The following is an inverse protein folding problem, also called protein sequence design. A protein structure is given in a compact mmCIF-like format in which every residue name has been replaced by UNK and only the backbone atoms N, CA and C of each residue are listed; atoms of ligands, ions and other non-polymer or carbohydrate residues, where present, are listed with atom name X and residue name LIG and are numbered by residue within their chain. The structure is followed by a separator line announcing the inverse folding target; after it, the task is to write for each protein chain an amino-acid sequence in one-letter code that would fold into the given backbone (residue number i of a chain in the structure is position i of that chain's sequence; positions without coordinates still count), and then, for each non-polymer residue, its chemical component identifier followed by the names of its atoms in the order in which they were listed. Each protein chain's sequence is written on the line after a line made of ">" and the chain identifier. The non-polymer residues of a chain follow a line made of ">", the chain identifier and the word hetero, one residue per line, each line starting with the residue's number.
data_IF_401932387953
#
_entry.id   IF_401932387953
#
_cell.length_a   1.000
_cell.length_b   1.000
_cell.length_c   1.000
_cell.angle_alpha   90.00
_cell.angle_beta   90.00
_cell.angle_gamma   90.00
#
_symmetry.space_group_name_H-M   'P 1'
#
loop_
_entity.id
_entity.type
_entity.pdbx_description
1 polymer ?
#
# COMPACT_ATOMS: atom_id res chain seq x y z
N UNK A 1 8.48 5.58 1.49
CA UNK A 1 7.58 4.31 2.04
C UNK A 1 7.75 2.86 2.21
N UNK A 2 8.91 2.84 3.78
CA UNK A 2 8.51 1.71 3.74
C UNK A 2 7.07 1.61 5.32
N UNK A 3 5.95 0.87 4.36
CA UNK A 3 5.04 0.53 5.58
C UNK A 3 5.25 -0.67 5.37
N UNK A 4 5.75 -1.24 6.84
CA UNK A 4 5.74 -2.94 7.20
C UNK A 4 4.52 -3.07 6.05
N UNK A 5 4.95 -4.28 5.05
CA UNK A 5 3.70 -4.90 4.44
C UNK A 5 2.96 -5.83 5.25
N UNK A 6 3.57 -6.05 6.63
CA UNK A 6 3.26 -7.39 7.43
C UNK A 6 2.13 -6.45 8.35
N UNK A 7 2.91 -5.11 9.44
CA UNK A 7 2.14 -4.47 10.00
C UNK A 7 0.96 -3.91 9.55
N UNK A 8 0.98 -3.50 8.13
CA UNK A 8 -0.48 -2.55 6.97
C UNK A 8 -1.20 -3.74 6.83
N UNK A 9 -0.92 -5.15 6.31
CA UNK A 9 -1.75 -6.03 6.06
C UNK A 9 -2.45 -6.57 7.34
N UNK A 10 -2.13 -6.29 8.27
CA UNK A 10 -2.40 -7.04 10.03
C UNK A 10 -3.81 -5.84 9.92
N UNK A 11 -3.53 -4.65 9.74
CA UNK A 11 -4.32 -3.73 10.25
C UNK A 11 -5.33 -3.29 9.18
N UNK A 12 -5.50 -3.75 7.65
CA UNK A 12 -6.19 -3.56 6.63
C UNK A 12 -6.99 -4.69 7.12
N UNK A 13 -6.53 -5.70 7.49
CA UNK A 13 -7.44 -7.16 7.98
C UNK A 13 -8.36 -6.86 8.87
N UNK A 14 -7.74 -5.99 9.72
CA UNK A 14 -8.35 -5.76 11.01
C UNK A 14 -9.69 -4.65 10.55
N UNK A 15 -9.30 -4.16 10.12
CA UNK A 15 -10.28 -2.59 9.40
C UNK A 15 -11.11 -3.34 8.51
N UNK A 16 -11.42 -4.69 7.55
CA UNK A 16 -12.27 -5.67 7.13
C UNK A 16 -12.66 -6.23 8.21
N UNK A 17 -12.25 -6.57 8.44
CA UNK A 17 -12.88 -6.90 9.30
C UNK A 17 -14.01 -6.80 10.45
N UNK A 18 -13.56 -6.01 11.71
CA UNK A 18 -13.96 -5.23 12.54
C UNK A 18 -14.04 -4.00 12.44
N UNK A 19 -14.10 -3.38 11.20
CA UNK A 19 -14.29 -1.68 11.31
C UNK A 19 -13.04 -0.83 11.94
N UNK A 20 -12.00 -1.48 12.60
CA UNK A 20 -10.72 -0.78 13.10
C UNK A 20 -10.16 0.39 12.60
N UNK A 21 -9.92 1.93 12.63
CA UNK A 21 -9.46 2.43 11.86
C UNK A 21 -7.66 1.94 11.76
N UNK A 22 -7.19 2.36 10.62
CA UNK A 22 -6.04 1.83 10.26
C UNK A 22 -5.38 3.24 11.00
N UNK A 23 -4.60 3.18 11.95
CA UNK A 23 -3.57 3.94 12.79
C UNK A 23 -2.86 4.93 12.03
N UNK A 24 -3.07 6.41 12.21
CA UNK A 24 -2.08 7.00 11.36
C UNK A 24 -0.95 6.84 10.95
N UNK A 25 -0.38 6.41 12.29
CA UNK A 25 1.39 5.55 12.46
C UNK A 25 1.47 4.79 11.61
N UNK A 26 0.55 3.89 11.16
CA UNK A 26 0.89 2.85 9.99
C UNK A 26 0.96 3.43 8.92
N UNK A 27 -0.18 4.66 8.72
CA UNK A 27 0.51 5.32 7.39
C UNK A 27 1.52 6.63 7.62
N UNK A 28 2.52 6.26 8.53
CA UNK A 28 3.40 7.42 8.83
C UNK A 28 4.45 7.10 7.12
N UNK A 29 4.11 8.58 6.46
CA UNK A 29 5.35 8.59 5.33
C UNK A 29 6.76 8.82 5.82
N UNK A 30 7.37 7.72 5.83
CA UNK A 30 8.75 8.08 5.69
C UNK A 30 9.73 7.28 4.90
N UNK A 31 10.70 7.01 4.18
CA UNK A 31 11.17 7.47 3.36
C UNK A 31 11.53 5.96 2.39
N UNK A 32 11.49 5.73 1.26
CA UNK A 32 11.79 4.24 0.32
C UNK A 32 12.99 4.71 0.52
N UNK A 33 13.62 2.97 0.85
CA UNK A 33 14.66 2.67 0.63
C UNK A 33 15.73 2.83 -0.48
N UNK A 34 15.30 3.65 -1.50
CA UNK A 34 15.61 3.49 -2.63
C UNK A 34 14.61 4.62 -3.08
N UNK A 35 15.15 5.46 -4.53
CA UNK A 35 14.54 6.77 -5.00
C UNK A 35 14.48 6.30 -6.51
N UNK A 36 13.62 6.76 -7.55
CA UNK A 36 13.87 7.22 -9.02
C UNK A 36 14.33 8.48 -9.06
N UNK A 37 15.29 8.43 -9.75
CA UNK A 37 16.47 9.63 -10.11
C UNK A 37 15.66 10.20 -11.17
N UNK A 38 14.60 12.22 -10.97
CA UNK A 38 14.43 12.69 -11.78
C UNK A 38 15.30 13.89 -12.11
N UNK A 39 14.97 14.49 -13.60
CA UNK A 39 15.74 15.75 -13.99
C UNK A 39 14.49 16.18 -14.46
N UNK A 40 14.80 17.33 -14.53
CA UNK A 40 14.38 18.53 -15.59
C UNK A 40 14.07 18.43 -16.74
N UNK A 41 14.75 17.69 -17.17
CA UNK A 41 15.03 17.39 -19.27
C UNK A 41 15.48 18.71 -19.68
N UNK A 42 16.30 19.64 -19.49
CA UNK A 42 16.52 20.90 -20.25
C UNK A 42 17.63 20.41 -20.34
N UNK A 43 18.37 21.21 -21.14
CA UNK A 43 19.90 21.01 -21.84
C UNK A 43 20.55 22.07 -20.29
N UNK A 44 20.91 22.49 -19.35
CA UNK A 44 21.15 23.01 -18.23
C UNK A 44 21.79 21.16 -17.70
N UNK A 45 21.19 20.59 -17.59
CA UNK A 45 20.80 19.03 -16.86
C UNK A 45 21.73 18.69 -17.06
N UNK A 46 23.35 18.32 -16.57
CA UNK A 46 24.71 17.85 -17.02
C UNK A 46 24.43 16.19 -17.29
N UNK A 47 24.94 16.02 -17.96
CA UNK A 47 25.44 14.78 -19.14
C UNK A 47 25.33 13.65 -18.05
N UNK A 48 26.60 13.36 -16.81
CA UNK A 48 25.71 11.95 -15.78
C UNK A 48 24.43 12.28 -14.88
N UNK A 49 23.95 13.53 -15.30
CA UNK A 49 22.65 13.55 -14.13
C UNK A 49 21.69 12.92 -15.33
N UNK A 50 21.87 13.42 -16.34
CA UNK A 50 20.56 12.98 -17.60
C UNK A 50 20.73 11.00 -17.93
N UNK A 51 21.69 10.86 -17.75
CA UNK A 51 22.00 9.43 -17.99
C UNK A 51 21.23 8.63 -16.46
N UNK A 52 21.33 9.13 -15.21
CA UNK A 52 20.42 8.56 -14.50
C UNK A 52 18.80 9.15 -14.55
N UNK A 53 18.50 9.87 -15.01
CA UNK A 53 16.86 10.20 -15.19
C UNK A 53 16.12 8.66 -15.13
N UNK A 54 15.32 8.41 -14.56
CA UNK A 54 14.24 7.15 -14.11
C UNK A 54 14.92 5.91 -13.99
N UNK A 55 16.21 5.80 -13.74
CA UNK A 55 17.04 4.71 -12.63
C UNK A 55 16.73 5.02 -11.31
N UNK A 56 16.43 3.49 -10.68
CA UNK A 56 16.19 3.67 -9.24
C UNK A 56 17.54 3.05 -8.34
N UNK A 57 17.81 4.24 -7.47
CA UNK A 57 18.59 3.84 -6.81
C UNK A 57 18.68 3.74 -5.21
N UNK A 58 19.46 3.66 -4.48
CA UNK A 58 19.32 3.15 -2.94
C UNK A 58 19.79 4.41 -2.39
N UNK A 59 19.37 4.99 -1.02
CA UNK A 59 19.77 5.84 -0.44
C UNK A 59 21.30 5.41 -0.11
N UNK A 60 21.92 4.84 0.09
CA UNK A 60 22.63 3.94 0.84
C UNK A 60 23.78 3.87 -0.15
N UNK A 61 23.53 3.50 -1.18
CA UNK A 61 24.29 3.12 -2.49
C UNK A 61 23.94 4.16 -3.38
N UNK A 62 24.41 5.40 -3.42
CA UNK A 62 24.25 6.36 -4.41
C UNK A 62 24.93 6.31 -5.77
N UNK A 63 24.97 6.58 -7.03
CA UNK A 63 25.36 6.74 -8.05
C UNK A 63 27.23 7.83 -7.67
N UNK A 64 27.83 7.20 -8.49
CA UNK A 64 29.18 8.45 -8.72
C UNK A 64 28.74 9.72 -8.23
N UNK A 65 27.33 10.37 -9.44
CA UNK A 65 27.12 11.32 -9.26
C UNK A 65 26.65 12.18 -7.60
N UNK A 66 26.52 11.44 -6.72
CA UNK A 66 25.86 11.62 -5.52
C UNK A 66 24.39 11.41 -5.55
N UNK A 67 23.78 12.09 -4.74
CA UNK A 67 22.31 12.59 -4.88
C UNK A 67 21.80 13.52 -5.76
N UNK A 68 20.19 13.31 -6.32
CA UNK A 68 19.92 14.35 -6.35
C UNK A 68 19.60 16.00 -5.59
N UNK A 69 20.29 16.91 -6.03
CA UNK A 69 20.25 18.48 -5.51
C UNK A 69 21.42 18.78 -4.82
N UNK A 70 21.90 17.77 -4.44
CA UNK A 70 23.27 17.90 -3.84
C UNK A 70 24.83 18.47 -4.19
N UNK A 71 24.47 18.97 -5.68
CA UNK A 71 25.29 19.58 -6.79
C UNK A 71 24.81 20.95 -6.81
N UNK A 72 26.02 21.88 -7.10
CA UNK A 72 25.60 23.23 -7.25
C UNK A 72 24.85 23.60 -8.45
N UNK A 73 23.57 24.34 -8.53
CA UNK A 73 22.56 24.61 -9.31
C UNK A 73 21.87 23.13 -10.00
N UNK A 74 21.97 22.34 -9.06
CA UNK A 74 21.30 21.02 -9.81
C UNK A 74 19.84 21.54 -9.72
N UNK A 75 19.36 20.69 -10.65
CA UNK A 75 17.84 20.29 -11.62
C UNK A 75 16.76 18.93 -11.54
N UNK A 76 17.29 17.98 -10.30
CA UNK A 76 17.28 17.23 -10.31
C UNK A 76 16.76 16.71 -8.95
N UNK A 77 15.76 16.10 -8.36
CA UNK A 77 15.10 15.47 -7.26
C UNK A 77 14.67 14.30 -7.58
N UNK A 78 14.85 13.70 -6.02
CA UNK A 78 14.70 11.97 -6.00
C UNK A 78 13.12 11.88 -5.47
N UNK A 79 12.62 10.98 -6.55
CA UNK A 79 10.75 10.80 -6.24
C UNK A 79 10.92 9.15 -5.29
N UNK A 80 10.26 9.28 -4.17
CA UNK A 80 10.54 8.17 -3.44
C UNK A 80 10.15 6.55 -4.80
N UNK A 81 10.81 5.14 -4.79
CA UNK A 81 10.71 4.33 -5.09
C UNK A 81 9.85 3.47 -4.82
N UNK A 82 8.50 3.25 -4.93
CA UNK A 82 8.01 2.49 -4.44
C UNK A 82 7.90 0.81 -5.56
N UNK A 83 8.09 0.02 -4.78
CA UNK A 83 8.12 -1.39 -5.77
C UNK A 83 6.26 -1.74 -5.49
N UNK A 84 5.65 -1.67 -6.72
CA UNK A 84 4.00 -2.29 -6.82
C UNK A 84 3.89 -2.94 -5.30
N UNK A 85 2.63 -2.13 -4.61
CA UNK A 85 2.42 -3.23 -3.83
C UNK A 85 0.90 -3.24 -3.62
N UNK A 86 1.05 -3.83 -4.86
CA UNK A 86 -0.75 -4.60 -5.30
C UNK A 86 -1.19 -5.49 -3.93
N UNK A 87 -1.51 -4.75 -3.20
CA UNK A 87 -2.16 -5.74 -1.82
C UNK A 87 -3.24 -6.10 -2.62
N UNK A 88 -3.20 -7.66 -2.79
CA UNK A 88 -4.82 -8.07 -2.98
C UNK A 88 -4.98 -9.30 -1.83
N UNK A 89 -6.18 -9.13 -1.31
CA UNK A 89 -6.89 -9.98 -0.45
C UNK A 89 -7.36 -10.70 -1.03
N UNK A 90 -7.44 -12.33 -0.62
CA UNK A 90 -8.38 -13.22 -0.73
C UNK A 90 -9.42 -13.84 -0.05
N UNK A 91 -10.61 -13.75 -0.49
CA UNK A 91 -11.92 -14.39 0.50
C UNK A 91 -11.93 -15.46 -0.03
N UNK A 92 -11.96 -16.33 0.41
CA UNK A 92 -12.71 -17.73 0.48
C UNK A 92 -13.74 -18.11 1.25
N UNK A 93 -14.33 -18.12 -0.07
CA UNK A 93 -15.63 -18.52 0.46
C UNK A 93 -15.80 -19.91 1.41
N UNK A 94 -16.03 -20.08 2.26
CA UNK A 94 -16.24 -21.78 3.20
C UNK A 94 -17.50 -21.39 3.51
N UNK A 95 -18.52 -23.13 3.62
CA UNK A 95 -19.68 -23.42 3.92
C UNK A 95 -21.06 -22.36 3.56
N UNK A 96 -21.22 -22.42 2.15
CA UNK A 96 -21.91 -22.63 1.48
C UNK A 96 -23.18 -23.36 1.70
N UNK A 97 -24.40 -23.14 1.97
CA UNK A 97 -25.30 -24.03 2.51
C UNK A 97 -26.80 -23.54 2.29
N UNK A 98 -27.90 -24.03 1.52
CA UNK A 98 -28.92 -23.63 1.65
C UNK A 98 -29.97 -23.90 2.39
N UNK A 99 -29.31 -24.04 4.23
CA UNK A 99 -29.81 -24.55 4.69
C UNK A 99 -29.64 -23.15 6.34
N UNK A 100 -30.68 -22.19 6.17
CA UNK A 100 -30.79 -21.41 7.56
C UNK A 100 -31.53 -19.86 6.21
N UNK A 101 -31.92 -19.55 7.89
CA UNK A 101 -33.21 -18.53 6.96
C UNK A 101 -32.54 -17.21 6.86
N UNK A 102 -33.36 -16.67 6.04
CA UNK A 102 -32.52 -15.31 5.24
C UNK A 102 -31.85 -14.36 6.66
N UNK A 103 -30.91 -13.93 6.25
CA UNK A 103 -30.65 -12.79 7.31
C UNK A 103 -31.65 -11.38 7.52
N UNK A 104 -32.20 -11.09 8.31
CA UNK A 104 -32.95 -9.71 8.17
C UNK A 104 -32.13 -8.56 8.30
N UNK A 105 -32.00 -7.50 8.08
CA UNK A 105 -31.75 -6.22 8.28
C UNK A 105 -31.36 -6.08 9.85
N UNK A 106 -32.01 -6.61 11.00
CA UNK A 106 -31.44 -6.89 12.14
C UNK A 106 -30.43 -7.69 12.33
N UNK A 107 -30.32 -8.82 11.79
CA UNK A 107 -29.37 -9.47 12.08
C UNK A 107 -28.31 -9.05 11.23
N UNK A 108 -28.11 -8.14 10.47
CA UNK A 108 -27.07 -8.17 9.82
C UNK A 108 -26.77 -6.46 10.60
N UNK A 109 -27.25 -5.85 11.39
CA UNK A 109 -27.20 -4.60 12.27
C UNK A 109 -26.38 -5.43 13.76
N UNK A 110 -27.55 -6.46 14.16
CA UNK A 110 -26.66 -6.89 15.35
C UNK A 110 -25.04 -7.82 14.53
N UNK A 111 -24.83 -8.41 13.47
CA UNK A 111 -23.89 -9.19 14.01
C UNK A 111 -22.78 -8.33 13.25
N UNK A 112 -22.98 -6.76 12.62
CA UNK A 112 -21.85 -5.88 12.83
C UNK A 112 -21.54 -5.47 13.76
N UNK A 113 -22.11 -5.03 14.64
CA UNK A 113 -21.84 -3.96 15.78
C UNK A 113 -21.48 -4.73 17.02
N UNK A 114 -22.02 -6.37 17.00
CA UNK A 114 -22.02 -7.36 18.44
C UNK A 114 -20.72 -8.46 18.25
N UNK A 115 -20.60 -9.36 16.83
CA UNK A 115 -20.15 -9.97 16.24
C UNK A 115 -18.38 -10.40 16.18
N UNK A 116 -17.88 -8.93 16.35
CA UNK A 116 -16.74 -8.85 16.15
C UNK A 116 -15.58 -9.65 14.92
N UNK A 117 -16.71 -9.42 14.05
CA UNK A 117 -16.53 -10.30 13.28
C UNK A 117 -16.07 -11.73 12.85
N UNK A 118 -16.94 -12.20 13.22
CA UNK A 118 -17.45 -13.78 13.22
C UNK A 118 -17.58 -14.14 11.80
N UNK A 119 -17.01 -15.47 11.24
CA UNK A 119 -17.83 -16.07 9.96
C UNK A 119 -19.44 -16.27 9.60
N UNK A 120 -19.39 -15.91 8.71
CA UNK A 120 -21.50 -15.99 8.48
C UNK A 120 -21.03 -17.00 7.23
N UNK A 121 -22.20 -18.17 7.43
CA UNK A 121 -23.12 -19.08 6.48
C UNK A 121 -23.70 -17.67 5.51
N UNK A 122 -23.53 -18.09 4.19
CA UNK A 122 -23.92 -17.42 3.15
C UNK A 122 -24.78 -18.11 2.42
N UNK A 123 -26.67 -17.74 2.25
CA UNK A 123 -27.40 -18.31 1.82
C UNK A 123 -26.58 -18.17 0.23
N UNK A 124 -26.75 -19.39 -0.26
CA UNK A 124 -26.66 -19.50 -2.00
C UNK A 124 -27.90 -18.87 -2.64
N UNK A 125 -27.84 -18.66 -4.18
CA UNK A 125 -28.67 -18.16 -4.94
C UNK A 125 -29.00 -19.41 -5.43
N UNK A 126 -30.92 -19.36 -5.09
CA UNK A 126 -31.85 -20.53 -5.12
C UNK A 126 -31.46 -20.53 -6.82
N UNK A 127 -31.36 -22.07 -7.48
CA UNK A 127 -31.39 -21.86 -8.65
C UNK A 127 -32.77 -23.06 -9.13
#
# INVERSE_FOLDING_TARGET
>A
MHIDPQLYRKAFQAYLRKGTPIEWSIKQERLTTHYIWRTRGDDKVRSGHAANNGRVFAWDDPPETGHPGEDYGCRCTAEPFMPSVDEFIEIELADTGDSGAAWSSRDFVRHYYNDRGRGVTVRGPDI
#
